data_IF_676415497705
#
_entry.id   IF_676415497705
#
_cell.length_a   1.000
_cell.length_b   1.000
_cell.length_c   1.000
_cell.angle_alpha   90.00
_cell.angle_beta   90.00
_cell.angle_gamma   90.00
#
_symmetry.space_group_name_H-M   'P 1'
#
loop_
_entity.id
_entity.type
_entity.pdbx_description
1 polymer ?
#
# COMPACT_ATOMS: atom_id res chain seq x y z
N UNK A 1 -0.20 -13.69 -25.60
CA UNK A 1 1.16 -12.90 -26.17
C UNK A 1 0.42 -11.44 -25.70
N UNK A 2 -0.50 -11.08 -26.13
CA UNK A 2 -0.75 -9.66 -25.88
C UNK A 2 -1.04 -8.90 -24.63
N UNK A 3 -1.26 -9.92 -23.34
CA UNK A 3 -1.86 -9.50 -22.55
C UNK A 3 -0.38 -9.52 -21.33
N UNK A 4 0.48 -10.19 -21.82
CA UNK A 4 1.99 -10.01 -20.91
C UNK A 4 2.68 -9.00 -21.69
N UNK A 5 3.19 -8.96 -22.79
CA UNK A 5 3.47 -7.47 -23.31
C UNK A 5 2.77 -6.33 -22.55
N UNK A 6 1.55 -6.21 -22.63
CA UNK A 6 0.87 -5.15 -22.05
C UNK A 6 1.22 -5.24 -20.47
N UNK A 7 1.09 -6.23 -19.59
CA UNK A 7 1.73 -6.04 -18.42
C UNK A 7 2.86 -5.65 -18.01
N UNK A 8 3.40 -5.89 -18.62
CA UNK A 8 5.31 -5.45 -18.72
C UNK A 8 5.67 -4.24 -19.39
N UNK A 9 4.40 -3.80 -20.10
CA UNK A 9 4.58 -2.10 -20.26
C UNK A 9 4.31 -1.43 -19.33
N UNK A 10 3.20 -1.79 -18.69
CA UNK A 10 2.64 -0.84 -17.51
C UNK A 10 3.51 -1.05 -16.28
N UNK A 11 4.18 -2.37 -15.78
CA UNK A 11 5.27 -2.50 -15.14
C UNK A 11 6.22 -1.58 -15.16
N UNK A 12 6.79 -0.93 -16.66
CA UNK A 12 8.18 -0.61 -16.69
C UNK A 12 7.68 0.82 -16.64
N UNK A 13 6.44 1.81 -17.03
CA UNK A 13 5.89 2.71 -17.12
C UNK A 13 5.88 2.86 -15.42
N UNK A 14 5.39 2.38 -14.63
CA UNK A 14 5.17 2.74 -12.75
C UNK A 14 6.63 2.92 -12.31
N UNK A 15 7.60 1.85 -12.68
CA UNK A 15 9.18 1.89 -12.02
C UNK A 15 9.38 3.28 -12.53
N UNK A 16 9.77 3.31 -13.73
CA UNK A 16 10.26 4.56 -14.02
C UNK A 16 9.77 5.90 -13.89
N UNK A 17 8.23 5.92 -13.61
CA UNK A 17 8.00 6.92 -12.61
C UNK A 17 7.86 7.07 -11.43
N UNK A 18 8.28 5.71 -10.79
CA UNK A 18 8.45 6.09 -9.24
C UNK A 18 9.74 6.75 -9.00
N UNK A 19 10.58 5.64 -10.13
CA UNK A 19 12.19 5.88 -9.97
C UNK A 19 12.21 7.60 -9.99
N UNK A 20 11.45 8.44 -10.96
CA UNK A 20 11.85 9.29 -11.65
C UNK A 20 11.31 10.44 -9.93
N UNK A 21 10.38 10.30 -9.12
CA UNK A 21 10.08 10.62 -8.44
C UNK A 21 10.67 10.63 -6.93
N UNK A 22 11.73 9.62 -6.70
CA UNK A 22 12.53 9.22 -5.97
C UNK A 22 13.60 10.15 -5.92
N UNK A 23 13.80 9.89 -7.13
CA UNK A 23 15.39 10.95 -7.72
C UNK A 23 15.26 12.72 -7.28
N UNK A 24 13.91 12.81 -8.05
CA UNK A 24 13.66 14.45 -7.71
C UNK A 24 13.53 14.94 -6.30
N UNK A 25 13.27 13.40 -5.43
CA UNK A 25 13.02 13.94 -3.97
C UNK A 25 14.13 13.90 -3.29
N UNK A 26 15.16 13.04 -3.50
CA UNK A 26 16.49 13.26 -2.87
C UNK A 26 17.53 14.14 -3.66
N UNK A 27 16.85 15.67 -3.94
CA UNK A 27 17.93 16.71 -5.39
C UNK A 27 19.03 15.37 -6.03
N UNK A 28 18.96 14.40 -6.51
CA UNK A 28 19.89 13.70 -7.24
C UNK A 28 20.18 13.94 -8.74
N UNK A 29 19.68 14.77 -9.18
CA UNK A 29 19.45 14.92 -10.90
C UNK A 29 20.73 15.53 -11.22
N UNK A 30 21.25 14.84 -11.57
CA UNK A 30 22.68 15.18 -12.50
C UNK A 30 22.35 14.88 -14.29
N UNK A 31 22.48 16.26 -14.43
CA UNK A 31 22.05 15.96 -15.82
C UNK A 31 22.57 14.63 -16.77
N UNK A 32 21.60 13.60 -17.20
CA UNK A 32 21.98 12.30 -18.50
C UNK A 32 20.85 13.27 -18.96
N UNK A 33 21.31 12.73 -20.66
CA UNK A 33 20.20 13.23 -21.85
C UNK A 33 19.31 11.90 -22.26
N UNK A 34 18.77 11.86 -22.44
CA UNK A 34 17.72 11.13 -23.44
C UNK A 34 16.78 9.99 -22.33
N UNK A 35 16.59 10.33 -21.01
CA UNK A 35 15.50 9.70 -20.09
C UNK A 35 13.94 9.32 -21.19
N UNK A 36 13.15 8.40 -21.46
CA UNK A 36 11.93 8.34 -21.76
C UNK A 36 11.19 9.50 -21.60
N UNK A 37 9.93 10.33 -22.14
CA UNK A 37 9.25 10.85 -21.57
C UNK A 37 8.41 10.25 -20.10
N UNK A 38 8.46 10.98 -18.91
CA UNK A 38 7.87 10.67 -17.42
C UNK A 38 6.09 9.89 -17.90
N UNK A 39 6.05 8.94 -17.71
CA UNK A 39 4.36 9.10 -17.88
C UNK A 39 3.48 10.14 -17.39
N UNK A 40 2.21 10.48 -17.38
CA UNK A 40 1.73 11.53 -16.80
C UNK A 40 1.03 11.31 -15.71
N UNK A 41 0.28 11.71 -14.74
CA UNK A 41 -0.35 10.95 -13.79
C UNK A 41 -2.10 10.21 -14.45
N UNK A 42 -2.02 10.88 -15.29
CA UNK A 42 -3.60 10.28 -15.71
C UNK A 42 -3.21 8.66 -16.72
N UNK A 43 -1.82 9.04 -16.90
CA UNK A 43 -1.48 7.32 -17.87
C UNK A 43 -0.88 6.03 -16.08
N UNK A 44 -0.40 7.15 -15.21
CA UNK A 44 0.37 5.73 -14.68
C UNK A 44 -1.65 5.84 -13.44
N UNK A 45 -2.18 6.61 -13.28
CA UNK A 45 -3.30 6.39 -12.79
C UNK A 45 -4.26 5.15 -13.34
N UNK A 46 -4.27 4.95 -14.73
CA UNK A 46 -4.51 4.22 -15.56
C UNK A 46 -3.66 2.99 -15.74
N UNK A 47 -2.91 2.78 -15.59
CA UNK A 47 -1.65 1.78 -15.11
C UNK A 47 -1.83 0.28 -14.23
N UNK A 48 -1.96 1.40 -12.93
CA UNK A 48 -2.28 0.85 -11.78
C UNK A 48 -3.63 0.45 -11.81
N UNK A 49 -4.71 1.10 -12.39
CA UNK A 49 -5.86 0.26 -12.54
C UNK A 49 -6.17 -1.06 -12.89
N UNK A 50 -5.45 -1.07 -14.62
CA UNK A 50 -5.31 -2.06 -15.65
C UNK A 50 -4.30 -3.12 -14.83
N UNK A 51 -3.21 -2.96 -13.35
CA UNK A 51 -2.71 -3.66 -12.87
C UNK A 51 -3.21 -4.15 -11.39
N UNK A 52 -4.37 -3.79 -11.56
CA UNK A 52 -5.40 -4.20 -10.13
C UNK A 52 -6.52 -5.24 -10.54
N UNK A 53 -6.67 -5.15 -11.82
CA UNK A 53 -7.77 -6.18 -12.53
C UNK A 53 -6.50 -7.24 -13.25
N UNK A 54 -5.78 -7.62 -13.39
CA UNK A 54 -4.69 -8.31 -13.58
C UNK A 54 -3.86 -8.92 -12.10
N UNK A 55 -4.07 -8.45 -11.18
CA UNK A 55 -3.53 -8.97 -9.74
C UNK A 55 -5.12 -9.84 -9.25
N UNK A 56 -6.26 -9.11 -9.67
CA UNK A 56 -7.57 -9.95 -9.07
C UNK A 56 -7.07 -11.12 -9.70
N UNK A 57 -7.26 -11.28 -11.18
CA UNK A 57 -7.12 -12.35 -12.20
C UNK A 57 -6.21 -13.37 -12.03
N UNK A 58 -6.22 -14.63 -11.41
CA UNK A 58 -5.24 -15.69 -11.20
C UNK A 58 -4.64 -15.87 -11.92
N UNK A 59 -4.83 -15.85 -13.60
CA UNK A 59 -4.33 -16.11 -14.33
C UNK A 59 -2.68 -15.59 -14.71
N UNK A 60 -3.22 -14.20 -14.39
CA UNK A 60 -2.13 -12.81 -14.71
C UNK A 60 -1.73 -12.17 -13.93
N UNK A 61 -2.02 -12.49 -12.40
CA UNK A 61 -0.95 -11.93 -10.86
C UNK A 61 0.16 -12.50 -10.94
N UNK A 62 0.71 -13.77 -11.24
CA UNK A 62 1.92 -14.35 -11.42
C UNK A 62 2.99 -13.51 -12.03
N UNK A 63 2.88 -13.12 -13.52
CA UNK A 63 3.67 -12.04 -14.10
C UNK A 63 3.55 -10.70 -13.87
N UNK A 64 2.31 -10.07 -13.42
CA UNK A 64 2.39 -8.76 -12.22
C UNK A 64 3.55 -8.71 -11.40
N UNK A 65 3.56 -9.51 -10.10
CA UNK A 65 4.16 -9.91 -9.21
C UNK A 65 5.57 -10.39 -9.52
N UNK A 66 5.83 -10.91 -10.24
CA UNK A 66 7.46 -11.28 -10.99
C UNK A 66 7.88 -9.86 -11.78
N UNK A 67 7.47 -9.20 -11.64
CA UNK A 67 7.77 -7.84 -11.92
C UNK A 67 8.76 -7.02 -11.60
N UNK A 68 10.76 -7.66 -11.63
CA UNK A 68 11.42 -6.66 -10.72
C UNK A 68 11.43 -5.51 -10.40
N UNK A 69 11.13 -5.06 -9.31
CA UNK A 69 11.17 -3.54 -8.42
C UNK A 69 10.10 -3.11 -8.86
N UNK A 70 8.57 -3.85 -8.99
CA UNK A 70 7.26 -2.96 -9.33
C UNK A 70 6.91 -3.01 -8.04
N UNK A 71 7.20 -4.64 -7.09
CA UNK A 71 6.26 -4.36 -5.67
C UNK A 71 7.14 -2.67 -5.04
N UNK A 72 8.31 -2.55 -5.21
CA UNK A 72 8.61 -1.63 -4.19
C UNK A 72 8.72 -0.20 -4.85
N UNK A 73 8.26 0.09 -6.47
CA UNK A 73 7.50 1.48 -6.93
C UNK A 73 6.13 1.64 -6.64
N UNK A 74 5.43 0.01 -6.75
CA UNK A 74 3.85 0.43 -6.45
C UNK A 74 3.72 1.06 -4.52
N UNK A 75 4.65 0.59 -3.57
CA UNK A 75 4.61 0.61 -2.51
C UNK A 75 5.65 2.22 -2.31
N UNK A 76 6.18 2.77 -2.77
CA UNK A 76 6.59 4.36 -3.10
C UNK A 76 5.53 5.09 -3.32
N UNK A 77 4.72 4.84 -4.59
CA UNK A 77 3.37 5.47 -5.02
C UNK A 77 2.34 5.26 -4.21
N UNK A 78 2.19 4.74 -2.98
CA UNK A 78 0.84 4.72 -2.33
C UNK A 78 0.86 5.60 -1.11
N UNK A 79 2.28 6.36 -1.05
CA UNK A 79 2.42 7.37 -0.27
C UNK A 79 3.11 8.32 -1.42
N UNK A 80 2.58 8.50 -2.61
CA UNK A 80 3.20 9.25 -3.27
C UNK A 80 2.44 10.89 -2.88
N UNK A 81 3.47 11.93 -3.00
CA UNK A 81 3.48 13.26 -2.00
C UNK A 81 2.38 13.23 -1.25
N UNK A 82 2.32 12.30 -0.59
CA UNK A 82 1.71 12.97 0.87
C UNK A 82 1.89 13.67 1.90
N UNK A 83 1.30 14.69 2.21
CA UNK A 83 1.31 15.76 3.16
C UNK A 83 1.45 17.33 2.42
N UNK A 84 1.68 16.86 0.55
CA UNK A 84 1.62 18.21 -0.15
C UNK A 84 0.56 18.48 -0.63
N UNK A 85 0.23 19.82 0.11
CA UNK A 85 -0.68 20.38 -0.60
C UNK A 85 -0.56 21.60 -1.69
N UNK A 86 -0.85 20.88 -2.74
CA UNK A 86 -0.91 21.97 -4.08
C UNK A 86 -2.01 21.48 -4.78
N UNK A 87 -2.67 22.96 -5.02
CA UNK A 87 -3.92 22.77 -6.02
C UNK A 87 -5.39 21.76 -5.94
N UNK A 88 -6.06 21.95 -6.05
CA UNK A 88 -7.64 20.99 -6.07
C UNK A 88 -7.10 19.70 -6.79
N UNK A 89 -7.26 20.14 -8.36
CA UNK A 89 -7.35 19.07 -9.48
C UNK A 89 -5.72 17.90 -9.77
N UNK A 90 -4.71 18.49 -9.03
CA UNK A 90 -3.51 18.07 -9.00
C UNK A 90 -3.83 17.25 -7.51
N UNK A 91 -4.43 17.79 -6.67
CA UNK A 91 -5.18 17.10 -5.17
C UNK A 91 -5.88 15.43 -5.59
N UNK A 92 -6.55 15.59 -6.90
CA UNK A 92 -7.83 14.28 -7.14
C UNK A 92 -6.86 13.39 -7.53
N UNK A 93 -5.98 13.82 -8.87
CA UNK A 93 -5.05 12.37 -9.33
C UNK A 93 -4.02 12.27 -8.16
N UNK A 94 -3.26 12.82 -7.62
CA UNK A 94 -2.32 12.15 -6.48
C UNK A 94 -3.49 11.06 -5.70
N UNK A 95 -4.29 11.48 -5.47
CA UNK A 95 -5.10 10.34 -4.30
C UNK A 95 -5.37 9.46 -5.43
N UNK A 96 -6.23 9.73 -6.09
CA UNK A 96 -5.72 8.00 -7.10
C UNK A 96 -4.74 7.18 -7.43
N UNK A 97 -3.48 7.93 -7.66
CA UNK A 97 -2.29 7.11 -7.75
C UNK A 97 -2.22 6.32 -6.49
N UNK A 98 -2.64 7.06 -5.16
CA UNK A 98 -2.46 6.55 -3.80
C UNK A 98 -3.42 5.18 -3.70
N UNK A 99 -4.06 5.99 -3.90
CA UNK A 99 -5.88 4.49 -4.06
C UNK A 99 -4.77 3.37 -4.52
N UNK A 100 -4.91 3.53 -5.75
CA UNK A 100 -4.68 2.64 -6.90
C UNK A 100 -3.90 1.52 -6.63
N UNK A 101 -2.56 2.33 -6.00
CA UNK A 101 -1.14 1.76 -5.49
C UNK A 101 -1.65 0.94 -4.57
N UNK A 102 -1.97 1.45 -2.90
CA UNK A 102 -2.70 0.19 -2.10
C UNK A 102 -3.71 -0.83 -2.56
N UNK A 103 -4.55 -0.29 -3.43
CA UNK A 103 -5.33 -1.67 -3.98
C UNK A 103 -4.31 -2.88 -4.44
N UNK A 104 -3.24 -2.33 -5.20
CA UNK A 104 -2.45 -3.10 -5.78
C UNK A 104 -1.66 -4.21 -4.75
N UNK A 105 -1.51 -3.22 -3.78
CA UNK A 105 -0.38 -4.07 -2.36
C UNK A 105 -2.12 -5.15 -1.87
N UNK A 106 -2.89 -4.22 -1.42
CA UNK A 106 -3.90 -5.37 -1.02
C UNK A 106 -4.16 -6.59 -1.51
N UNK A 107 -4.08 -6.69 -3.08
CA UNK A 107 -4.59 -7.89 -3.84
C UNK A 107 -3.56 -8.78 -3.73
N UNK A 108 -2.05 -8.24 -3.67
CA UNK A 108 -0.88 -8.91 -3.64
C UNK A 108 -0.86 -9.58 -2.15
N UNK A 109 -1.04 -9.09 -1.38
CA UNK A 109 -1.41 -9.31 0.15
C UNK A 109 -2.16 -10.16 0.14
N UNK A 110 -3.67 -10.05 -0.02
CA UNK A 110 -4.41 -10.65 -0.11
C UNK A 110 -4.47 -12.26 -0.59
N UNK A 111 -4.07 -12.00 -1.74
CA UNK A 111 -3.54 -13.24 -2.52
C UNK A 111 -2.46 -14.05 -3.01
N UNK A 112 -1.32 -13.51 -1.92
CA UNK A 112 0.31 -13.73 -2.08
C UNK A 112 0.15 -15.30 -1.34
N UNK A 113 1.42 -15.72 -1.60
CA UNK A 113 1.87 -17.40 -0.78
C UNK A 113 2.64 -16.42 0.47
N UNK A 114 3.55 -16.97 1.15
CA UNK A 114 4.83 -16.70 2.21
C UNK A 114 5.69 -15.93 1.74
N UNK A 115 6.26 -15.93 0.38
CA UNK A 115 6.78 -15.40 -0.21
C UNK A 115 6.24 -13.75 -0.55
N UNK A 116 4.91 -13.85 -1.04
CA UNK A 116 4.20 -12.14 -0.91
C UNK A 116 3.88 -11.81 0.00
N UNK A 117 4.15 -12.33 0.90
CA UNK A 117 4.12 -12.03 2.41
C UNK A 117 5.48 -11.28 3.12
N UNK A 118 6.51 -12.15 2.85
CA UNK A 118 7.91 -11.82 2.77
C UNK A 118 8.24 -9.86 2.12
N UNK A 119 7.98 -10.54 0.88
CA UNK A 119 8.38 -9.22 0.32
C UNK A 119 7.58 -7.63 0.43
N UNK A 120 6.23 -7.93 1.02
CA UNK A 120 5.49 -6.52 1.36
C UNK A 120 6.31 -5.92 2.57
N UNK A 121 6.64 -7.02 3.85
CA UNK A 121 7.36 -6.38 4.81
C UNK A 121 8.63 -6.02 4.73
N UNK A 122 9.31 -6.83 4.06
CA UNK A 122 11.02 -6.17 3.25
C UNK A 122 10.96 -5.05 2.47
N UNK A 123 9.14 -4.57 1.61
CA UNK A 123 9.18 -3.21 1.13
C UNK A 123 8.89 -1.90 2.09
N UNK A 124 8.07 -2.40 2.68
CA UNK A 124 8.02 -1.43 4.03
C UNK A 124 6.56 -1.37 4.35
N UNK A 125 5.49 -2.57 4.00
CA UNK A 125 4.06 -2.41 3.94
C UNK A 125 3.56 -2.18 5.17
N UNK A 126 4.21 -2.84 6.29
CA UNK A 126 4.21 -2.28 7.92
C UNK A 126 3.62 -0.44 7.83
N UNK A 127 5.06 0.66 7.33
CA UNK A 127 5.42 1.83 7.28
C UNK A 127 4.07 2.29 6.56
N UNK A 128 3.86 1.73 4.82
CA UNK A 128 2.84 2.36 3.95
C UNK A 128 1.51 2.75 4.74
N UNK A 129 1.03 1.43 5.68
CA UNK A 129 -0.03 1.17 6.20
C UNK A 129 -0.04 2.24 7.41
N UNK A 130 0.97 2.26 8.26
CA UNK A 130 0.89 3.59 9.78
C UNK A 130 0.62 4.86 8.84
N UNK A 131 1.52 5.14 8.06
CA UNK A 131 1.00 6.70 7.21
C UNK A 131 -0.11 6.64 6.48
N UNK A 132 -0.80 5.73 5.88
CA UNK A 132 -1.78 5.89 5.29
C UNK A 132 -3.27 6.10 5.77
N UNK A 133 -3.01 5.62 7.28
CA UNK A 133 -4.58 6.32 8.06
C UNK A 133 -3.81 7.62 9.00
N UNK A 134 -2.73 7.91 9.06
CA UNK A 134 -2.48 8.87 9.88
C UNK A 134 -2.61 9.95 9.37
N UNK A 135 -3.34 10.86 10.40
CA UNK A 135 -4.17 12.40 10.21
C UNK A 135 -3.38 13.76 10.04
N UNK A 136 -2.53 13.42 9.72
CA UNK A 136 -1.35 15.31 10.23
C UNK A 136 -1.92 16.00 8.71
N UNK A 137 -2.97 16.08 7.81
CA UNK A 137 -3.07 16.11 6.81
C UNK A 137 -4.54 17.04 6.70
N UNK A 138 -5.49 16.86 7.44
CA UNK A 138 -6.70 17.35 7.58
C UNK A 138 -7.79 16.80 7.58
N UNK A 139 -9.26 17.00 7.25
CA UNK A 139 -10.39 16.65 7.39
C UNK A 139 -11.58 16.42 6.15
N UNK A 140 -11.74 15.25 6.05
CA UNK A 140 -12.96 15.15 4.74
C UNK A 140 -13.23 13.62 4.03
N UNK A 141 -14.57 13.85 3.77
CA UNK A 141 -14.79 11.80 3.51
C UNK A 141 -13.78 11.44 2.55
N UNK A 142 -13.02 11.57 1.72
CA UNK A 142 -11.97 11.28 0.89
C UNK A 142 -11.00 10.72 1.75
N UNK A 143 -10.82 11.10 2.49
CA UNK A 143 -9.65 10.99 3.88
C UNK A 143 -10.12 9.97 4.87
N UNK A 144 -11.73 10.04 5.15
CA UNK A 144 -12.48 9.19 6.19
C UNK A 144 -12.25 7.42 5.56
N UNK A 145 -12.18 7.59 4.08
CA UNK A 145 -12.25 6.74 3.33
C UNK A 145 -10.74 5.89 2.84
N UNK A 146 -9.94 6.54 3.22
CA UNK A 146 -8.21 6.59 3.35
C UNK A 146 -7.97 5.85 4.37
N UNK A 147 -8.55 6.45 5.65
CA UNK A 147 -7.99 5.94 7.45
C UNK A 147 -8.97 4.66 7.38
N UNK A 148 -10.25 4.13 7.01
CA UNK A 148 -11.08 3.18 6.68
C UNK A 148 -10.54 1.94 6.11
N UNK A 149 -9.74 1.84 4.90
CA UNK A 149 -8.99 1.41 4.25
C UNK A 149 -7.82 0.91 4.84
N UNK A 150 -7.07 2.24 5.35
CA UNK A 150 -6.03 1.63 6.00
C UNK A 150 -5.88 0.74 7.46
N UNK A 151 -6.63 0.96 7.79
CA UNK A 151 -7.43 0.35 9.33
C UNK A 151 -7.86 -0.65 9.22
N UNK A 152 -8.72 -1.08 8.18
CA UNK A 152 -8.67 -2.34 7.86
C UNK A 152 -7.60 -3.26 7.25
N UNK A 153 -7.03 -2.57 6.54
CA UNK A 153 -5.71 -3.24 5.84
C UNK A 153 -4.50 -3.55 6.78
N UNK A 154 -4.31 -2.86 8.19
CA UNK A 154 -3.69 -3.36 8.76
C UNK A 154 -4.30 -4.66 9.89
N UNK A 155 -5.61 -4.33 10.02
CA UNK A 155 -6.14 -5.59 11.01
C UNK A 155 -6.11 -6.74 10.17
N UNK A 156 -6.82 -7.20 8.74
CA UNK A 156 -6.16 -8.17 8.25
C UNK A 156 -4.64 -8.36 8.24
N UNK A 157 -4.16 -7.44 7.68
CA UNK A 157 -2.43 -8.02 7.61
C UNK A 157 -1.65 -8.78 8.91
N UNK A 158 -1.91 -8.04 9.80
CA UNK A 158 -1.51 -8.64 11.56
C UNK A 158 -2.74 -9.61 11.84
N UNK A 159 -3.52 -9.90 11.73
CA UNK A 159 -4.22 -10.73 11.95
C UNK A 159 -3.78 -12.38 11.11
N UNK A 160 -3.38 -12.12 9.79
CA UNK A 160 -3.05 -13.40 9.19
C UNK A 160 -1.42 -13.29 9.18
N UNK A 161 -0.94 -12.58 9.87
CA UNK A 161 0.62 -12.83 10.16
C UNK A 161 0.58 -13.38 11.52
N UNK A 162 -0.05 -13.22 12.18
CA UNK A 162 -0.51 -14.13 13.51
C UNK A 162 -1.04 -15.45 13.56
N UNK A 163 -1.98 -15.77 12.88
CA UNK A 163 -2.84 -16.69 13.23
C UNK A 163 -2.94 -17.82 11.94
N UNK A 164 -2.38 -17.36 10.56
CA UNK A 164 -2.44 -17.86 9.38
C UNK A 164 -3.97 -17.28 8.59
N UNK A 165 -4.15 -17.99 7.40
CA UNK A 165 -5.51 -18.19 6.92
C UNK A 165 -5.50 -19.91 6.20
N UNK A 166 -6.86 -19.95 6.55
CA UNK A 166 -7.22 -21.68 5.65
C UNK A 166 -7.64 -21.54 4.01
N UNK A 167 -8.12 -20.29 3.91
CA UNK A 167 -8.58 -20.24 2.54
C UNK A 167 -6.87 -20.02 1.33
N UNK A 168 -7.30 -20.28 -0.13
CA UNK A 168 -6.49 -20.17 -0.57
C UNK A 168 -5.95 -18.79 -1.07
N UNK A 169 -4.55 -18.65 -0.71
CA UNK A 169 -3.68 -19.01 -0.80
C UNK A 169 -3.31 -19.33 0.72
N UNK A 170 -3.40 -20.92 1.19
CA UNK A 170 -2.87 -20.93 2.85
C UNK A 170 -2.03 -20.43 2.88
N UNK A 171 -2.20 -19.79 4.20
CA UNK A 171 -0.64 -19.53 5.37
C UNK A 171 -0.98 -20.30 6.65
N UNK A 172 0.74 -20.52 6.96
CA UNK A 172 0.64 -20.39 7.93
C UNK A 172 1.37 -19.31 9.44
N UNK A 173 0.78 -19.20 10.38
CA UNK A 173 0.96 -18.43 11.33
C UNK A 173 2.61 -17.62 10.44
N UNK A 174 3.19 -16.30 10.43
CA UNK A 174 4.23 -15.76 10.19
C UNK A 174 5.05 -15.01 11.21
N UNK A 175 5.11 -15.33 12.21
CA UNK A 175 5.14 -14.31 13.61
C UNK A 175 6.46 -13.84 13.63
N UNK A 176 7.51 -13.80 12.54
CA UNK A 176 8.63 -13.24 12.48
C UNK A 176 8.70 -12.04 11.56
N UNK A 177 7.51 -12.34 10.69
CA UNK A 177 6.81 -11.04 9.79
C UNK A 177 6.19 -9.93 10.72
N UNK A 178 5.16 -11.12 11.45
CA UNK A 178 4.33 -10.09 12.17
C UNK A 178 5.09 -8.91 13.33
N UNK A 179 6.24 -9.25 13.78
CA UNK A 179 7.13 -8.69 15.04
C UNK A 179 7.73 -7.39 13.59
N UNK A 180 8.49 -7.66 13.09
CA UNK A 180 8.84 -6.89 12.01
C UNK A 180 8.17 -5.70 11.53
N UNK A 181 6.53 -6.46 11.31
CA UNK A 181 5.61 -5.37 10.38
C UNK A 181 5.04 -4.27 11.93
N UNK A 182 5.09 -5.08 13.35
CA UNK A 182 4.90 -3.75 14.13
C UNK A 182 5.87 -3.04 14.35
N UNK A 183 7.16 -3.48 14.45
CA UNK A 183 8.56 -2.76 14.50
C UNK A 183 8.21 -1.43 13.62
N UNK A 184 8.22 -1.27 12.23
CA UNK A 184 8.03 -0.55 11.09
C UNK A 184 6.99 0.36 11.48
N UNK A 185 5.90 -0.69 11.86
CA UNK A 185 4.22 0.28 12.70
C UNK A 185 4.92 1.67 13.77
N UNK A 186 5.29 0.95 14.92
CA UNK A 186 5.95 2.09 16.02
C UNK A 186 6.80 2.95 15.10
N UNK A 187 7.75 2.58 14.77
CA UNK A 187 8.51 3.52 14.11
C UNK A 187 7.94 5.13 13.40
N UNK A 188 6.86 4.76 12.94
CA UNK A 188 5.98 5.20 12.30
C UNK A 188 4.64 5.81 13.65
N UNK A 189 4.72 6.14 14.97
CA UNK A 189 3.89 6.00 15.34
C UNK A 189 2.33 5.89 15.19
N UNK A 190 2.25 4.49 14.53
CA UNK A 190 0.84 4.30 14.44
C UNK A 190 0.55 3.97 15.58
N UNK A 191 0.75 3.66 16.82
CA UNK A 191 -0.63 3.57 17.97
C UNK A 191 -0.92 4.57 18.62
N UNK A 192 -0.18 5.83 18.24
CA UNK A 192 -0.79 7.29 18.89
C UNK A 192 -1.69 7.35 17.79
N UNK A 193 -1.42 7.11 16.27
CA UNK A 193 -2.80 7.46 15.08
C UNK A 193 -3.78 6.50 15.53
N UNK A 194 -3.83 5.22 15.77
CA UNK A 194 -4.76 4.45 15.97
C UNK A 194 -5.79 4.66 16.89
N UNK A 195 -4.87 4.77 18.25
CA UNK A 195 -6.12 5.56 19.53
C UNK A 195 -6.40 6.76 18.94
N UNK A 196 -5.98 7.80 18.36
CA UNK A 196 -6.53 9.06 17.81
C UNK A 196 -7.86 8.25 17.02
N UNK A 197 -8.04 7.87 15.92
CA UNK A 197 -9.02 7.04 15.34
C UNK A 197 -10.05 6.27 15.55
N UNK A 198 -9.68 5.77 17.55
CA UNK A 198 -10.50 5.66 17.88
C UNK A 198 -12.30 5.96 18.35
N UNK A 199 -12.02 6.73 18.63
CA UNK A 199 -13.22 8.27 18.19
C UNK A 199 -13.29 9.07 17.20
N UNK A 200 -12.83 8.66 16.15
CA UNK A 200 -13.27 9.28 14.71
C UNK A 200 -14.61 8.40 14.62
N UNK A 201 -15.58 9.45 14.06
CA UNK A 201 -17.40 9.44 14.12
C UNK A 201 -17.68 8.95 12.55
N UNK A 202 -16.53 9.36 11.68
CA UNK A 202 -16.97 9.36 10.28
C UNK A 202 -17.13 7.95 9.88
N UNK A 203 -18.02 8.02 8.28
CA UNK A 203 -18.58 6.84 7.99
C UNK A 203 -19.54 6.03 9.19
N UNK A 204 -20.44 7.08 9.97
CA UNK A 204 -21.45 6.42 10.84
C UNK A 204 -20.33 5.43 12.03
N UNK A 205 -19.56 5.82 12.58
CA UNK A 205 -18.59 5.15 13.29
C UNK A 205 -17.61 3.64 12.74
N UNK A 206 -17.52 3.65 11.68
CA UNK A 206 -16.89 2.27 10.96
C UNK A 206 -15.80 2.83 11.20
N UNK A 207 -15.07 4.02 11.28
CA UNK A 207 -13.49 4.24 11.80
C UNK A 207 -13.20 3.93 12.67
N UNK A 208 -13.69 4.13 13.89
CA UNK A 208 -14.15 3.75 15.16
C UNK A 208 -13.57 2.17 15.39
N UNK A 209 -14.69 1.82 14.88
CA UNK A 209 -14.78 0.03 14.83
C UNK A 209 -13.51 -0.66 14.29
N UNK A 210 -13.11 0.20 13.16
CA UNK A 210 -11.81 -0.33 12.39
C UNK A 210 -10.56 -0.19 12.99
N UNK A 211 -10.35 0.65 13.94
CA UNK A 211 -9.68 1.41 14.91
C UNK A 211 -9.30 0.07 16.08
N UNK A 212 -10.42 -0.03 16.58
CA UNK A 212 -10.71 -1.08 17.80
C UNK A 212 -9.65 -2.22 17.23
N UNK A 213 -10.44 -2.85 16.02
CA UNK A 213 -10.31 -4.10 15.33
C UNK A 213 -8.66 -3.80 15.29
N UNK A 214 -7.94 -2.74 15.03
CA UNK A 214 -6.42 -2.77 14.02
C UNK A 214 -5.63 -2.67 15.79
N UNK A 215 -5.98 -1.79 16.54
CA UNK A 215 -5.57 -1.86 17.93
C UNK A 215 -5.61 -3.35 18.69
N UNK A 216 -6.25 -4.30 18.55
CA UNK A 216 -6.76 -5.35 18.80
C UNK A 216 -5.36 -6.00 18.10
N UNK A 217 -5.50 -6.55 16.90
CA UNK A 217 -4.91 -6.88 15.74
C UNK A 217 -2.82 -6.93 16.21
N UNK A 218 -2.79 -5.59 16.51
CA UNK A 218 -1.43 -5.06 17.18
C UNK A 218 -1.22 -5.46 18.48
N UNK A 219 -2.25 -5.67 19.05
CA UNK A 219 -2.09 -6.30 20.62
C UNK A 219 -1.86 -7.55 20.88
N UNK A 220 -2.35 -8.29 19.60
CA UNK A 220 -2.77 -10.00 19.37
C UNK A 220 -1.58 -10.47 19.63
N UNK A 221 0.26 -10.26 19.78
CA UNK A 221 1.19 -10.63 20.70
C UNK A 221 0.77 -11.67 21.48
N UNK A 222 0.54 -11.69 22.55
CA UNK A 222 -0.46 -12.25 23.78
C UNK A 222 -0.76 -13.69 23.88
N UNK A 223 -1.29 -14.04 22.63
CA UNK A 223 -2.39 -15.55 22.83
C UNK A 223 -2.07 -16.54 22.01
N UNK A 224 -0.77 -16.50 22.01
CA UNK A 224 0.44 -17.84 21.82
C UNK A 224 2.08 -17.36 22.50
N UNK A 225 1.52 -17.74 23.65
CA UNK A 225 2.61 -18.04 24.58
C UNK A 225 2.19 -20.05 25.02
#
# INVERSE_FOLDING_TARGET
>A
MESDYQIKEAGRAIISFSDSYTQNKQGKRNEQPDSDPTPSLVEISGYLQYLIDKIFDNNTRKQVIQIPKLLKSITTLSLYKIGIHIGQELGQMRLEIRCNSRWCLFWIRLKGDEQDQSELVNNGYGRVMSISFSTAGGKGEEQDKEIRLGLRSIYWFLSELHLGRNWQPSLQPLPLLARRTDEQMEEEGAREEIDAQMNNNGFDGNISVWANEAKEATLNRFIQG
#
